data_IF_248756108991
#
_entry.id   IF_248756108991
#
_cell.length_a   1.000
_cell.length_b   1.000
_cell.length_c   1.000
_cell.angle_alpha   90.00
_cell.angle_beta   90.00
_cell.angle_gamma   90.00
#
_symmetry.space_group_name_H-M   'P 1'
#
loop_
_entity.id
_entity.type
_entity.pdbx_description
1 polymer ?
#
# COMPACT_ATOMS: atom_id res chain seq x y z
N UNK A 1 2.12 10.17 -16.79
CA UNK A 1 2.28 9.85 -15.38
C UNK A 1 1.28 10.61 -14.56
N UNK A 2 0.29 9.52 -13.94
CA UNK A 2 -0.92 10.31 -13.02
C UNK A 2 -0.08 10.72 -11.70
N UNK A 3 -0.69 12.16 -11.20
CA UNK A 3 -0.02 12.31 -9.71
C UNK A 3 -0.04 11.06 -8.48
N UNK A 4 -1.31 10.53 -8.59
CA UNK A 4 -1.84 9.50 -8.05
C UNK A 4 -0.25 8.17 -7.92
N UNK A 5 0.21 8.05 -9.41
CA UNK A 5 0.94 7.32 -9.92
C UNK A 5 2.52 7.44 -9.04
N UNK A 6 2.76 8.40 -9.75
CA UNK A 6 4.23 9.14 -8.94
C UNK A 6 4.18 9.10 -7.43
N UNK A 7 3.02 9.23 -6.66
CA UNK A 7 2.83 9.24 -5.01
C UNK A 7 3.11 8.10 -4.75
N UNK A 8 2.30 6.86 -5.78
CA UNK A 8 2.68 5.78 -5.23
C UNK A 8 3.96 5.08 -5.29
N UNK A 9 4.65 5.56 -6.24
CA UNK A 9 5.99 5.20 -6.64
C UNK A 9 7.42 6.22 -5.90
N UNK A 10 6.55 6.72 -5.13
CA UNK A 10 8.07 7.32 -4.03
C UNK A 10 7.51 6.51 -2.91
N UNK A 11 6.22 6.50 -2.55
CA UNK A 11 6.06 5.42 -1.42
C UNK A 11 6.31 4.11 -1.24
N UNK A 12 6.44 4.01 -2.36
CA UNK A 12 6.99 2.06 -2.49
C UNK A 12 8.48 1.95 -2.16
N UNK A 13 9.45 3.07 -2.76
CA UNK A 13 10.77 3.35 -2.82
C UNK A 13 11.20 3.37 -1.73
N UNK A 14 10.26 4.08 -1.09
CA UNK A 14 10.66 4.76 0.77
C UNK A 14 10.17 3.82 1.41
N UNK A 15 9.85 3.03 1.05
CA UNK A 15 9.00 1.96 2.11
C UNK A 15 9.81 0.86 2.17
N UNK A 16 10.36 0.56 0.81
CA UNK A 16 11.31 -0.65 0.14
C UNK A 16 12.82 -0.23 1.02
N UNK A 17 12.96 0.82 1.17
CA UNK A 17 14.22 1.53 1.98
C UNK A 17 14.21 1.63 3.22
N UNK A 18 13.32 1.94 3.60
CA UNK A 18 12.86 2.48 5.63
C UNK A 18 12.70 1.03 5.97
N UNK A 19 12.31 0.08 5.36
CA UNK A 19 11.70 -1.11 6.12
C UNK A 19 12.26 -2.29 5.97
N UNK A 20 13.33 -2.29 4.71
CA UNK A 20 13.64 -3.60 3.89
C UNK A 20 13.17 -5.29 4.21
N UNK A 21 14.07 -6.20 4.88
CA UNK A 21 12.99 -7.16 4.83
C UNK A 21 12.18 -7.45 5.59
N UNK A 22 11.66 -6.36 6.59
CA UNK A 22 10.44 -5.86 7.61
C UNK A 22 8.67 -5.88 6.34
N UNK A 23 9.36 -5.81 5.20
CA UNK A 23 8.23 -5.33 4.54
C UNK A 23 8.13 -6.82 3.60
N UNK A 24 7.32 -7.64 4.00
CA UNK A 24 6.65 -8.73 3.58
C UNK A 24 5.68 -8.86 2.15
N UNK A 25 5.33 -7.32 2.53
CA UNK A 25 4.28 -7.66 1.40
C UNK A 25 3.70 -6.19 0.94
N UNK A 26 3.67 -5.78 -0.96
CA UNK A 26 3.39 -4.39 -0.76
C UNK A 26 2.55 -4.59 -2.23
N UNK A 27 1.38 -4.21 -2.10
CA UNK A 27 0.21 -4.56 -3.29
C UNK A 27 -0.16 -3.19 -3.48
N UNK A 28 -0.36 -2.33 -4.97
CA UNK A 28 -1.03 -1.63 -5.62
C UNK A 28 -2.43 -1.88 -5.66
N UNK A 29 -3.58 -1.36 -5.23
CA UNK A 29 -4.72 -1.89 -5.92
C UNK A 29 -5.81 -0.87 -5.92
N UNK A 30 -7.32 -1.04 -6.75
CA UNK A 30 -7.84 -0.04 -7.04
C UNK A 30 -7.70 -0.01 -8.46
N UNK A 31 -8.28 1.49 -8.54
CA UNK A 31 -8.34 2.18 -9.92
C UNK A 31 -6.50 2.86 -10.24
N UNK A 32 -5.72 3.10 -9.18
CA UNK A 32 -4.68 3.47 -9.65
C UNK A 32 -4.04 2.49 -10.52
N UNK A 33 -4.37 0.99 -9.80
CA UNK A 33 -3.08 0.00 -10.44
C UNK A 33 -3.98 -0.37 -11.50
N UNK A 34 -5.31 0.24 -12.34
CA UNK A 34 -5.77 -0.08 -13.52
C UNK A 34 -5.54 0.42 -14.57
N UNK A 35 -4.76 1.98 -13.99
CA UNK A 35 -5.16 3.04 -15.12
C UNK A 35 -5.82 3.62 -14.97
N UNK A 36 -7.07 3.47 -14.08
CA UNK A 36 -8.43 4.05 -14.37
C UNK A 36 -8.71 5.34 -13.11
N UNK A 37 -7.57 5.88 -12.55
CA UNK A 37 -7.55 6.59 -11.23
C UNK A 37 -8.17 8.08 -12.45
N UNK A 38 -9.36 8.73 -11.53
CA UNK A 38 -9.41 10.12 -11.53
C UNK A 38 -8.93 11.23 -10.55
N UNK A 39 -9.09 12.07 -10.49
CA UNK A 39 -8.57 13.24 -9.61
C UNK A 39 -8.86 13.16 -8.02
N UNK A 40 -9.93 12.35 -8.16
CA UNK A 40 -10.81 11.81 -6.49
C UNK A 40 -10.70 10.53 -6.13
N UNK A 41 -9.66 9.70 -7.30
CA UNK A 41 -9.42 8.59 -6.74
C UNK A 41 -8.45 8.45 -5.26
N UNK A 42 -8.30 7.44 -4.52
CA UNK A 42 -7.29 6.93 -3.36
C UNK A 42 -6.66 6.23 -3.91
N UNK A 43 -5.14 6.20 -3.98
CA UNK A 43 -3.93 4.98 -3.58
C UNK A 43 -4.42 4.40 -2.73
N UNK A 44 -5.11 3.23 -3.61
CA UNK A 44 -5.66 2.06 -2.65
C UNK A 44 -3.82 1.23 -1.89
N UNK A 45 -3.58 0.47 -1.09
CA UNK A 45 -2.34 0.29 -0.84
C UNK A 45 -2.84 -0.92 0.18
N UNK A 46 -2.31 -2.36 -0.03
CA UNK A 46 -2.34 -3.56 0.88
C UNK A 46 -0.84 -3.71 1.01
N UNK A 47 -0.56 -4.29 2.79
CA UNK A 47 0.80 -4.35 3.15
C UNK A 47 0.76 -4.80 4.28
N UNK A 48 1.63 -5.74 4.09
CA UNK A 48 2.73 -6.51 5.60
C UNK A 48 3.56 -6.41 6.19
N UNK A 49 3.47 -5.73 7.46
CA UNK A 49 4.70 -5.91 7.69
C UNK A 49 5.38 -6.59 9.13
N UNK A 50 6.41 -6.85 9.50
CA UNK A 50 6.85 -7.85 10.61
C UNK A 50 6.10 -7.16 12.07
N UNK A 51 5.96 -6.10 12.42
CA UNK A 51 5.52 -5.86 13.78
C UNK A 51 4.21 -4.50 13.57
N UNK A 52 3.05 -4.05 15.33
CA UNK A 52 2.91 -3.19 15.29
C UNK A 52 3.26 -1.55 14.84
N UNK A 53 4.65 -1.63 15.62
CA UNK A 53 5.78 -0.46 15.12
C UNK A 53 5.89 -0.28 13.99
N UNK A 54 6.15 -0.71 13.02
CA UNK A 54 6.55 -0.98 11.45
C UNK A 54 4.97 -0.80 10.62
N UNK A 55 4.22 -1.41 11.38
CA UNK A 55 2.60 -0.87 10.47
C UNK A 55 2.35 0.79 10.74
N UNK A 56 2.57 1.32 11.83
CA UNK A 56 2.34 2.67 12.35
C UNK A 56 3.06 3.51 11.54
N UNK A 57 4.52 2.84 11.70
CA UNK A 57 5.19 3.97 10.94
C UNK A 57 5.01 3.72 9.20
N UNK A 58 4.88 2.45 8.63
CA UNK A 58 4.19 2.68 7.55
C UNK A 58 3.00 3.46 6.60
N UNK A 59 1.83 3.26 8.03
CA UNK A 59 0.87 4.37 7.51
C UNK A 59 1.09 6.12 7.95
N UNK A 60 2.37 6.28 8.58
CA UNK A 60 2.50 7.22 8.57
C UNK A 60 3.41 8.04 7.20
N UNK A 61 3.95 7.30 6.84
CA UNK A 61 4.89 7.36 5.50
C UNK A 61 3.74 7.62 4.52
N UNK A 62 2.67 6.55 4.22
CA UNK A 62 1.11 6.55 3.61
C UNK A 62 0.60 7.92 4.03
N UNK A 63 0.59 8.96 4.63
CA UNK A 63 0.05 9.65 4.96
C UNK A 63 0.96 11.08 4.47
N UNK A 64 2.13 11.07 4.87
CA UNK A 64 3.31 12.21 4.34
C UNK A 64 3.32 12.37 2.98
N UNK A 65 3.52 11.08 2.24
CA UNK A 65 3.82 11.08 0.75
C UNK A 65 1.96 11.84 0.32
N UNK A 66 1.09 11.50 0.87
CA UNK A 66 -0.53 11.54 0.72
C UNK A 66 -1.03 13.11 0.38
N UNK A 67 0.06 14.10 1.78
CA UNK A 67 -0.09 15.39 1.73
C UNK A 67 1.20 15.66 0.64
N UNK A 68 2.21 15.07 0.61
CA UNK A 68 2.70 15.90 -0.33
C UNK A 68 2.77 15.98 -2.19
N UNK A 69 1.70 15.27 -2.49
CA UNK A 69 1.54 14.72 -3.81
C UNK A 69 -0.30 15.26 -3.50
N UNK A 70 -0.73 15.78 -2.62
CA UNK A 70 -2.25 15.76 -2.79
C UNK A 70 -3.11 14.96 -2.95
N UNK A 71 -3.00 14.04 -2.57
CA UNK A 71 -3.46 12.69 -3.14
C UNK A 71 -3.74 11.69 -1.82
N UNK A 72 -4.82 11.84 -1.77
CA UNK A 72 -5.20 10.54 -0.49
C UNK A 72 -4.97 9.09 -1.00
N UNK A 73 -4.44 8.57 0.77
CA UNK A 73 -3.86 6.95 0.53
C UNK A 73 -4.67 6.78 1.01
N UNK A 74 -5.33 5.11 0.66
CA UNK A 74 -5.92 4.48 1.76
C UNK A 74 -5.59 2.96 2.38
N UNK A 75 -4.25 2.99 2.78
CA UNK A 75 -3.34 2.12 3.32
C UNK A 75 -4.30 1.10 4.41
N UNK A 76 -4.28 0.00 3.95
CA UNK A 76 -4.45 -1.16 4.73
C UNK A 76 -3.58 -2.23 4.96
N UNK A 77 -2.84 -1.98 6.53
CA UNK A 77 -1.36 -2.50 6.39
C UNK A 77 -1.61 -3.29 8.16
N UNK A 78 -0.89 -4.68 7.43
CA UNK A 78 -1.81 -6.29 8.75
C UNK A 78 -0.31 -5.92 8.94
N UNK A 79 0.03 -6.82 10.32
CA UNK A 79 1.27 -7.47 10.65
C UNK A 79 1.02 -8.84 10.40
N UNK A 80 2.50 -9.47 10.37
CA UNK A 80 2.65 -11.11 9.74
C UNK A 80 1.17 -11.71 10.67
N UNK A 81 1.76 -11.17 11.62
CA UNK A 81 0.59 -12.10 12.51
C UNK A 81 -0.97 -12.17 12.49
N UNK A 82 -1.55 -10.62 12.02
CA UNK A 82 -2.80 -10.72 11.70
C UNK A 82 -3.48 -11.06 10.40
N UNK A 83 -2.38 -11.14 9.39
CA UNK A 83 -2.48 -11.12 7.83
C UNK A 83 -2.68 -12.61 7.91
N UNK A 84 -2.27 -13.56 8.94
CA UNK A 84 -2.68 -15.15 8.92
C UNK A 84 -4.25 -15.36 8.87
N UNK A 85 -4.92 -14.59 9.49
CA UNK A 85 -6.41 -14.24 9.80
C UNK A 85 -7.09 -13.94 8.20
N UNK A 86 -6.58 -13.02 7.46
CA UNK A 86 -7.43 -12.34 6.54
C UNK A 86 -6.68 -12.79 5.14
N UNK A 87 -5.83 -13.68 4.93
CA UNK A 87 -5.26 -13.78 3.70
C UNK A 87 -5.82 -14.39 2.97
N UNK A 88 -6.37 -15.54 3.28
CA UNK A 88 -7.67 -16.39 2.72
C UNK A 88 -9.21 -16.18 2.87
N UNK A 89 -9.23 -14.54 3.37
CA UNK A 89 -10.63 -13.89 3.06
C UNK A 89 -10.68 -13.81 2.04
N UNK A 90 -11.99 -13.30 1.82
CA UNK A 90 -12.31 -12.68 0.06
C UNK A 90 -11.77 -11.42 -0.55
N UNK A 91 -11.92 -10.51 0.93
CA UNK A 91 -10.77 -9.38 0.68
C UNK A 91 -9.16 -9.81 -0.07
N UNK A 92 -8.79 -10.75 0.88
CA UNK A 92 -7.51 -10.78 0.46
C UNK A 92 -7.62 -11.64 -0.55
N UNK A 93 -8.11 -12.51 -1.34
CA UNK A 93 -8.11 -13.17 -2.26
C UNK A 93 -8.42 -12.01 -3.36
N UNK A 94 -9.29 -10.84 -3.16
CA UNK A 94 -9.17 -10.54 -4.20
C UNK A 94 -8.04 -9.45 -4.44
N UNK A 95 -7.44 -8.59 -3.66
CA UNK A 95 -5.85 -7.91 -3.46
C UNK A 95 -5.36 -8.77 -4.41
N UNK A 96 -5.12 -10.09 -3.76
CA UNK A 96 -3.95 -10.67 -4.71
C UNK A 96 -4.42 -11.18 -6.13
N UNK A 97 -5.58 -11.06 -6.30
CA UNK A 97 -5.98 -11.39 -8.04
C UNK A 97 -5.83 -10.08 -8.82
N UNK A 98 -6.31 -8.87 -8.36
CA UNK A 98 -6.05 -7.98 -9.00
C UNK A 98 -5.08 -6.55 -8.60
N UNK A 99 -4.87 -6.78 -7.52
CA UNK A 99 -3.71 -6.20 -7.43
C UNK A 99 -2.44 -5.83 -7.97
N UNK A 100 -1.46 -4.84 -8.14
CA UNK A 100 0.06 -5.35 -8.66
C UNK A 100 0.95 -5.34 -7.17
N UNK A 101 1.42 -6.13 -7.20
CA UNK A 101 2.50 -6.81 -6.41
C UNK A 101 4.09 -6.19 -6.82
N UNK A 102 4.15 -5.26 -5.92
CA UNK A 102 5.65 -4.68 -5.33
C UNK A 102 6.15 -5.60 -4.65
N UNK A 103 5.92 -6.32 -3.53
CA UNK A 103 7.21 -6.77 -3.16
C UNK A 103 5.88 -8.19 -2.31
#
# INVERSE_FOLDING_TARGET
>A
MSQHRKAFDEFAEKAEEQFGDSLKKLILYGSVARDEETEDSDVDVFAVVENENQKEKLEDLAFEIGLKYEVPFSPIVKTVESYRYVKNSLYGREVRSTGEIIV
#
